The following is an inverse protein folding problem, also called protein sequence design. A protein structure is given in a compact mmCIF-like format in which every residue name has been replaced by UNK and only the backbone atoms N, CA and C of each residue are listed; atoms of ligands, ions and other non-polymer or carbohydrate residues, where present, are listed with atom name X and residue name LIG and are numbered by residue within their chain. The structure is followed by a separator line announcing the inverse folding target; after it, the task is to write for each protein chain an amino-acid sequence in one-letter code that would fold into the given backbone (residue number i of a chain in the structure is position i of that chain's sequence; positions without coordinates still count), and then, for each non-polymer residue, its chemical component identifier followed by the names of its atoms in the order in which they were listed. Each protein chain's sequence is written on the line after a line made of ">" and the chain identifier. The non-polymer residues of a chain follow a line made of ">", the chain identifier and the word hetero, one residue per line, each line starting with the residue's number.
data_IF_198425700014
#
_entry.id   IF_198425700014
#
_cell.length_a   1.000
_cell.length_b   1.000
_cell.length_c   1.000
_cell.angle_alpha   90.00
_cell.angle_beta   90.00
_cell.angle_gamma   90.00
#
_symmetry.space_group_name_H-M   'P 1'
#
loop_
_entity.id
_entity.type
_entity.pdbx_description
1 polymer ?
#
# COMPACT_ATOMS: atom_id res chain seq x y z
N UNK A 1 -20.67 30.10 -49.35
CA UNK A 1 -19.77 30.37 -48.30
C UNK A 1 -19.57 29.97 -47.09
N UNK A 2 -20.89 30.47 -46.29
CA UNK A 2 -21.08 30.42 -45.05
C UNK A 2 -21.32 28.68 -44.75
N UNK A 3 -21.95 27.58 -45.40
CA UNK A 3 -21.67 26.60 -44.99
C UNK A 3 -21.08 25.61 -44.40
N UNK A 4 -19.73 25.97 -45.37
CA UNK A 4 -18.24 25.40 -44.32
C UNK A 4 -17.52 25.56 -43.56
N UNK A 5 -17.46 27.02 -42.87
CA UNK A 5 -17.43 27.56 -41.55
C UNK A 5 -18.37 26.91 -40.62
N UNK A 6 -19.59 26.14 -40.54
CA UNK A 6 -20.70 25.69 -39.44
C UNK A 6 -19.86 24.45 -39.37
N UNK A 7 -19.71 23.44 -40.63
CA UNK A 7 -19.27 22.36 -40.43
C UNK A 7 -17.73 22.20 -39.80
N UNK A 8 -16.59 22.91 -40.14
CA UNK A 8 -15.34 23.05 -39.40
C UNK A 8 -15.60 22.74 -37.97
N UNK A 9 -16.72 24.33 -37.59
CA UNK A 9 -16.94 24.68 -35.91
C UNK A 9 -17.57 23.65 -35.40
N UNK A 10 -18.50 22.35 -35.60
CA UNK A 10 -19.04 21.51 -35.04
C UNK A 10 -18.03 20.54 -35.01
N UNK A 11 -17.38 20.11 -36.21
CA UNK A 11 -15.89 19.20 -35.57
C UNK A 11 -15.09 19.43 -34.85
N UNK A 12 -14.64 20.94 -34.82
CA UNK A 12 -13.51 20.85 -34.03
C UNK A 12 -13.73 20.67 -32.44
N UNK A 13 -15.59 21.53 -32.21
CA UNK A 13 -16.07 21.21 -30.88
C UNK A 13 -16.29 19.92 -30.80
N UNK A 14 -16.70 18.90 -31.26
CA UNK A 14 -17.31 17.66 -30.94
C UNK A 14 -15.54 16.91 -30.59
N UNK A 15 -14.54 17.21 -31.42
CA UNK A 15 -13.21 16.80 -31.03
C UNK A 15 -12.36 17.12 -29.69
N UNK A 16 -12.75 18.69 -29.47
CA UNK A 16 -12.12 19.43 -27.94
C UNK A 16 -13.04 18.41 -26.69
N UNK A 17 -14.69 18.15 -26.60
CA UNK A 17 -15.36 18.02 -26.01
C UNK A 17 -14.87 16.15 -25.92
N UNK A 18 -14.84 15.44 -27.01
CA UNK A 18 -13.97 14.07 -26.86
C UNK A 18 -13.08 14.12 -26.27
N UNK A 19 -11.87 14.97 -26.37
CA UNK A 19 -10.66 15.18 -25.51
C UNK A 19 -11.00 15.22 -24.40
N UNK A 20 -11.87 16.33 -23.63
CA UNK A 20 -12.33 16.63 -22.44
C UNK A 20 -12.46 15.54 -22.08
N UNK A 21 -13.94 14.64 -21.88
CA UNK A 21 -13.94 13.43 -21.54
C UNK A 21 -13.19 12.20 -21.38
N UNK A 22 -12.31 12.32 -22.49
CA UNK A 22 -11.36 11.42 -22.57
C UNK A 22 -10.23 11.65 -21.03
N UNK A 23 -10.22 12.90 -21.34
CA UNK A 23 -9.15 13.38 -20.11
C UNK A 23 -9.73 12.98 -18.66
N UNK A 24 -10.59 13.36 -18.29
CA UNK A 24 -11.43 13.13 -17.04
C UNK A 24 -11.68 11.14 -16.85
N UNK A 25 -11.80 11.11 -17.56
CA UNK A 25 -12.16 9.48 -17.61
C UNK A 25 -10.78 8.56 -16.94
N UNK A 26 -10.18 9.33 -17.23
CA UNK A 26 -8.65 9.07 -17.48
C UNK A 26 -8.04 9.50 -15.90
N UNK A 27 -8.52 10.62 -15.71
CA UNK A 27 -8.26 11.03 -14.26
C UNK A 27 -9.01 10.15 -13.16
N UNK A 28 -10.65 9.93 -13.37
CA UNK A 28 -10.63 9.09 -12.69
C UNK A 28 -10.62 7.61 -12.37
N UNK A 29 -10.45 7.37 -13.29
CA UNK A 29 -9.27 5.84 -13.22
C UNK A 29 -8.23 5.71 -12.59
N UNK A 30 -7.12 6.98 -12.83
CA UNK A 30 -6.11 6.67 -12.06
C UNK A 30 -6.26 7.14 -10.40
N UNK A 31 -7.29 8.06 -10.16
CA UNK A 31 -7.94 8.06 -8.89
C UNK A 31 -8.61 6.96 -7.91
N UNK A 32 -9.38 6.14 -9.01
CA UNK A 32 -9.80 5.07 -8.41
C UNK A 32 -8.58 3.71 -8.22
N UNK A 33 -7.76 4.05 -8.80
CA UNK A 33 -6.30 2.74 -8.98
C UNK A 33 -5.62 3.45 -7.87
N UNK A 34 -5.62 4.35 -7.32
CA UNK A 34 -4.82 5.10 -6.08
C UNK A 34 -5.12 5.01 -4.71
N UNK A 35 -6.75 5.01 -5.34
CA UNK A 35 -7.70 4.76 -3.38
C UNK A 35 -7.47 3.30 -3.48
N UNK A 36 -7.45 2.40 -4.58
CA UNK A 36 -7.46 0.64 -4.30
C UNK A 36 -6.21 0.12 -3.18
N UNK A 37 -5.01 0.69 -4.26
CA UNK A 37 -3.79 0.78 -3.29
C UNK A 37 -3.73 1.28 -1.81
N UNK A 38 -4.20 2.04 -2.12
CA UNK A 38 -4.79 2.83 -0.46
C UNK A 38 -4.95 1.95 0.51
N UNK A 39 -6.29 1.52 -0.40
CA UNK A 39 -6.74 0.87 0.43
C UNK A 39 -6.30 -0.55 1.51
N UNK A 40 -5.34 -1.24 -0.01
CA UNK A 40 -4.85 -2.37 0.05
C UNK A 40 -3.58 -2.33 1.02
N UNK A 41 -2.62 -1.22 1.28
CA UNK A 41 -1.93 -0.54 1.94
C UNK A 41 -2.45 -0.53 3.40
N UNK A 42 -3.72 0.15 3.90
CA UNK A 42 -4.03 0.40 4.76
C UNK A 42 -4.68 -1.22 5.39
N UNK A 43 -5.20 -1.75 4.68
CA UNK A 43 -5.46 -3.26 5.26
C UNK A 43 -4.18 -3.76 5.55
N UNK A 44 -3.54 -3.86 5.17
CA UNK A 44 -1.60 -4.76 5.12
C UNK A 44 -1.32 -4.10 6.75
N UNK A 45 -1.30 -2.97 6.82
CA UNK A 45 -0.79 -2.09 7.82
C UNK A 45 -1.89 -2.63 9.46
N UNK A 46 -3.11 -2.43 9.48
CA UNK A 46 -4.13 -2.68 10.17
C UNK A 46 -3.86 -4.18 10.49
N UNK A 47 -3.59 -5.21 9.19
CA UNK A 47 -3.51 -6.37 9.75
C UNK A 47 -1.93 -7.09 10.75
N UNK A 48 -0.94 -6.29 10.36
CA UNK A 48 0.27 -5.74 10.63
C UNK A 48 0.30 -5.72 11.81
N UNK A 49 -0.34 -4.56 12.38
CA UNK A 49 -0.43 -3.70 14.03
C UNK A 49 -1.60 -5.16 14.49
N UNK A 50 -2.40 -6.00 14.62
CA UNK A 50 -3.31 -6.74 14.60
C UNK A 50 -2.50 -7.84 15.32
N UNK A 51 -1.80 -8.34 14.53
CA UNK A 51 -0.84 -9.35 14.50
C UNK A 51 -0.09 -9.07 15.84
N UNK A 52 0.73 -7.63 15.80
CA UNK A 52 1.75 -7.61 17.09
C UNK A 52 0.95 -7.44 18.02
N UNK A 53 -0.31 -7.15 18.60
CA UNK A 53 -1.01 -6.58 19.52
C UNK A 53 -0.88 -8.28 20.09
N UNK A 54 -1.68 -9.05 19.39
CA UNK A 54 -2.13 -10.31 19.69
C UNK A 54 -0.67 -11.22 20.58
N UNK A 55 0.37 -11.01 19.44
CA UNK A 55 1.30 -11.29 20.85
C UNK A 55 1.79 -10.30 21.70
N UNK A 56 2.29 -9.49 21.61
CA UNK A 56 1.65 -8.57 23.01
C UNK A 56 0.71 -9.27 24.26
N UNK A 57 -0.39 -9.23 23.77
CA UNK A 57 -1.42 -9.77 24.56
C UNK A 57 -1.29 -11.03 24.93
N UNK A 58 -0.61 -11.67 24.17
CA UNK A 58 -0.32 -13.42 24.81
C UNK A 58 0.79 -13.44 26.00
N UNK A 59 1.76 -12.31 25.15
CA UNK A 59 2.95 -12.49 26.39
C UNK A 59 2.47 -11.19 27.61
N UNK A 60 1.93 -10.23 27.59
CA UNK A 60 1.84 -9.33 28.64
C UNK A 60 0.61 -9.96 29.76
N UNK A 61 -0.33 -10.17 28.65
CA UNK A 61 -2.13 -10.18 29.56
C UNK A 61 -2.12 -11.67 29.69
N UNK A 62 -1.22 -13.07 29.07
CA UNK A 62 -1.61 -14.22 28.88
C UNK A 62 -2.85 -15.20 28.23
N UNK A 63 -2.93 -14.10 27.78
CA UNK A 63 -3.86 -13.91 26.59
C UNK A 63 -3.78 -15.70 25.81
N UNK A 64 -4.76 -17.09 25.95
CA UNK A 64 -4.29 -17.77 25.20
C UNK A 64 -4.96 -17.87 23.93
N UNK A 65 -4.10 -18.27 22.46
CA UNK A 65 -4.58 -18.47 21.37
C UNK A 65 -4.96 -17.03 20.48
N UNK A 66 -4.49 -15.96 21.49
CA UNK A 66 -4.77 -14.85 20.35
C UNK A 66 -3.91 -15.08 18.85
N UNK A 67 -2.81 -15.07 19.24
CA UNK A 67 -1.99 -15.54 18.09
C UNK A 67 -2.24 -16.44 16.97
N UNK A 68 -2.90 -17.49 17.51
CA UNK A 68 -3.40 -18.55 16.53
C UNK A 68 -4.63 -18.23 16.25
N UNK A 69 -5.28 -17.31 16.60
CA UNK A 69 -6.91 -17.12 15.97
C UNK A 69 -6.60 -16.10 14.64
N UNK A 70 -5.09 -14.93 14.72
CA UNK A 70 -4.83 -14.11 13.60
C UNK A 70 -4.94 -14.63 12.25
N UNK A 71 -6.04 -14.12 11.67
CA UNK A 71 -6.53 -14.83 9.97
C UNK A 71 -5.28 -14.18 9.33
N UNK A 72 -4.23 -15.07 8.69
CA UNK A 72 -3.74 -15.32 8.00
C UNK A 72 -3.59 -14.78 6.45
N UNK A 73 -5.14 -15.87 5.99
CA UNK A 73 -5.77 -15.30 4.65
C UNK A 73 -6.13 -13.77 4.21
N UNK A 74 -6.64 -13.15 5.29
CA UNK A 74 -6.82 -11.78 4.65
C UNK A 74 -5.54 -10.85 4.66
N UNK A 75 -4.37 -11.42 5.44
CA UNK A 75 -3.01 -10.71 5.09
C UNK A 75 -2.27 -11.30 3.70
N UNK A 76 -2.31 -12.24 3.43
CA UNK A 76 -2.29 -12.73 2.75
C UNK A 76 -3.11 -12.42 0.92
N UNK A 77 -4.19 -12.23 0.73
CA UNK A 77 -5.49 -11.44 0.14
C UNK A 77 -4.94 -9.89 -0.14
N UNK A 78 -4.99 -9.59 1.26
CA UNK A 78 -4.18 -8.29 0.87
C UNK A 78 -3.03 -7.99 0.11
N UNK A 79 -2.13 -8.82 0.56
CA UNK A 79 -0.13 -8.71 -0.17
C UNK A 79 -0.23 -9.29 -1.64
N UNK A 80 -1.00 -10.26 -2.33
CA UNK A 80 -1.67 -10.45 -3.28
C UNK A 80 -1.94 -9.45 -4.09
N UNK A 81 -3.09 -8.37 -3.66
CA UNK A 81 -4.00 -7.61 -4.61
C UNK A 81 -3.30 -6.60 -4.74
N UNK A 82 -1.89 -5.95 -3.59
CA UNK A 82 -1.17 -4.86 -3.88
C UNK A 82 -0.36 -5.32 -4.61
N UNK A 83 0.41 -6.85 -4.26
CA UNK A 83 1.28 -6.78 -5.69
C UNK A 83 1.23 -6.88 -7.12
N UNK A 84 -0.64 -7.38 -7.27
CA UNK A 84 -0.93 -7.26 -8.67
C UNK A 84 -1.15 -5.44 -9.20
N UNK A 85 -1.63 -4.51 -7.72
CA UNK A 85 -1.39 -3.43 -8.14
C UNK A 85 -0.85 -2.11 -8.71
N UNK A 86 0.08 -2.61 -7.81
CA UNK A 86 1.11 -1.87 -7.28
C UNK A 86 2.40 -1.95 -8.21
N UNK A 87 3.63 -1.22 -9.10
CA UNK A 87 4.61 -1.30 -9.51
C UNK A 87 5.27 -0.93 -9.42
N UNK A 88 5.21 0.03 -8.05
CA UNK A 88 6.21 0.72 -7.30
C UNK A 88 7.79 -0.56 -6.69
N UNK A 89 8.85 -0.47 -6.96
CA UNK A 89 10.01 -1.76 -6.52
C UNK A 89 10.08 -1.24 -4.99
N UNK A 90 10.02 -0.06 -4.28
CA UNK A 90 10.74 0.01 -2.89
C UNK A 90 9.01 -0.02 -1.90
N UNK A 91 7.83 -0.47 -2.77
CA UNK A 91 6.90 -0.22 -2.07
C UNK A 91 6.72 -2.10 -1.93
N UNK A 92 7.19 -2.62 -2.79
CA UNK A 92 7.02 -4.30 -2.92
C UNK A 92 8.27 -4.55 -2.46
N UNK A 93 9.55 -4.27 -1.97
CA UNK A 93 10.27 -4.27 -1.29
C UNK A 93 10.30 -4.49 0.23
N UNK A 94 9.80 -3.60 0.85
CA UNK A 94 9.78 -2.90 1.93
C UNK A 94 8.23 -4.22 2.23
N UNK A 95 7.10 -4.33 1.54
CA UNK A 95 6.13 -5.61 1.75
C UNK A 95 6.70 -7.23 2.04
N UNK A 96 7.65 -7.19 1.11
CA UNK A 96 8.61 -8.39 1.70
C UNK A 96 9.69 -8.31 2.81
N UNK A 97 10.15 -7.12 3.16
CA UNK A 97 10.44 -7.18 4.68
C UNK A 97 9.86 -6.97 5.82
N UNK A 98 8.52 -6.51 5.32
CA UNK A 98 7.30 -6.31 6.83
C UNK A 98 6.47 -7.99 6.46
N UNK A 99 6.76 -8.78 5.59
CA UNK A 99 6.31 -9.89 5.52
C UNK A 99 7.34 -11.13 6.28
N UNK A 100 8.69 -10.84 6.04
CA UNK A 100 9.42 -11.80 6.53
C UNK A 100 9.97 -11.73 8.22
N UNK A 101 9.50 -10.18 8.25
CA UNK A 101 9.35 -9.44 9.82
C UNK A 101 8.50 -9.96 11.08
N UNK A 102 7.27 -10.69 10.07
CA UNK A 102 6.23 -11.16 10.61
C UNK A 102 6.24 -12.45 11.17
N UNK A 103 6.94 -13.47 9.85
CA UNK A 103 7.78 -14.40 10.01
C UNK A 103 8.59 -15.07 10.80
N UNK A 104 9.63 -14.10 11.58
CA UNK A 104 10.37 -14.03 12.29
C UNK A 104 9.95 -13.79 13.40
N UNK A 105 9.15 -12.74 13.99
CA UNK A 105 8.08 -12.82 15.12
C UNK A 105 7.76 -14.00 15.53
N UNK A 106 6.56 -14.33 14.79
CA UNK A 106 6.23 -15.85 14.49
C UNK A 106 6.52 -17.29 15.02
N UNK A 107 8.44 -16.80 14.58
CA UNK A 107 9.46 -18.34 14.95
C UNK A 107 9.76 -17.40 16.11
N UNK A 108 10.32 -16.54 16.74
CA UNK A 108 10.51 -16.37 17.98
C UNK A 108 9.48 -16.47 19.06
N UNK A 109 8.48 -15.97 18.42
CA UNK A 109 6.91 -16.17 19.48
C UNK A 109 7.17 -17.83 19.99
N UNK A 110 7.25 -18.99 19.11
CA UNK A 110 6.85 -20.07 19.50
C UNK A 110 7.01 -20.31 21.03
N UNK A 111 6.19 -21.17 21.45
CA UNK A 111 7.03 -21.30 22.94
C UNK A 111 8.20 -22.29 23.26
N UNK A 112 8.73 -23.11 22.16
CA UNK A 112 9.48 -23.96 22.32
C UNK A 112 11.03 -22.81 22.72
N UNK A 113 10.89 -21.41 22.01
CA UNK A 113 12.09 -20.64 22.32
C UNK A 113 12.61 -19.98 23.23
N UNK A 114 11.56 -19.94 24.27
CA UNK A 114 12.00 -19.68 25.56
C UNK A 114 12.99 -18.33 25.90
N UNK A 115 13.63 -17.11 24.96
CA UNK A 115 14.25 -16.53 24.96
C UNK A 115 13.69 -15.07 24.85
N UNK A 116 13.23 -14.37 25.68
CA UNK A 116 12.67 -13.06 25.59
C UNK A 116 13.19 -12.28 24.84
N UNK A 117 14.86 -12.13 25.01
CA UNK A 117 15.29 -11.50 24.11
C UNK A 117 15.73 -11.54 22.69
N UNK A 118 15.12 -12.58 21.91
CA UNK A 118 14.68 -13.24 20.84
C UNK A 118 13.35 -12.27 20.11
N UNK A 119 12.59 -12.87 21.09
CA UNK A 119 11.29 -12.22 20.91
C UNK A 119 11.18 -10.30 20.79
N UNK A 120 11.77 -9.85 21.71
CA UNK A 120 12.17 -8.57 21.53
C UNK A 120 12.59 -8.13 20.41
N UNK A 121 13.56 -8.57 19.87
CA UNK A 121 14.66 -8.12 19.07
C UNK A 121 13.34 -8.16 17.73
N UNK A 122 12.46 -9.49 17.47
CA UNK A 122 11.75 -9.75 16.47
C UNK A 122 10.79 -8.59 16.22
N UNK A 123 10.09 -8.39 17.59
CA UNK A 123 9.23 -7.28 17.52
C UNK A 123 9.73 -6.26 17.09
N UNK A 124 10.93 -5.57 17.70
CA UNK A 124 11.13 -4.02 17.15
C UNK A 124 11.70 -4.36 15.49
N UNK A 125 12.25 -5.25 15.46
CA UNK A 125 12.48 -5.85 13.70
C UNK A 125 10.87 -5.26 13.40
N UNK A 126 9.53 -6.14 13.41
CA UNK A 126 8.55 -6.58 12.91
C UNK A 126 7.84 -4.83 12.82
N UNK A 127 7.90 -3.70 13.78
CA UNK A 127 8.00 -2.55 14.08
C UNK A 127 9.03 -1.67 13.13
N UNK A 128 9.87 -1.99 12.81
CA UNK A 128 10.81 -0.93 12.20
C UNK A 128 10.43 -1.54 10.35
N UNK A 129 10.10 -2.42 9.94
CA UNK A 129 9.61 -3.07 8.87
C UNK A 129 8.40 -2.52 8.45
N UNK A 130 7.47 -2.26 9.46
CA UNK A 130 5.60 -1.63 9.07
C UNK A 130 6.23 -0.38 8.85
N UNK A 131 7.24 0.49 9.92
CA UNK A 131 7.52 1.44 9.28
C UNK A 131 7.86 2.33 7.98
N UNK A 132 8.74 1.41 7.87
CA UNK A 132 9.43 1.85 6.87
C UNK A 132 8.26 1.36 5.32
N UNK A 133 7.62 0.01 6.18
CA UNK A 133 6.59 -0.41 4.38
C UNK A 133 5.31 1.13 4.20
N UNK A 134 4.86 1.81 5.95
CA UNK A 134 3.71 2.92 5.44
C UNK A 134 4.70 4.10 5.12
N UNK A 135 5.73 4.58 5.12
CA UNK A 135 7.01 5.56 4.36
C UNK A 135 6.73 5.70 3.32
N UNK A 136 6.63 4.27 2.42
CA UNK A 136 7.32 3.92 1.31
C UNK A 136 5.21 4.01 0.66
N UNK A 137 4.87 3.21 0.88
CA UNK A 137 3.23 3.42 0.66
C UNK A 137 2.70 4.84 0.70
N UNK A 138 3.11 5.69 1.32
CA UNK A 138 2.90 7.10 1.54
C UNK A 138 3.47 8.29 0.30
N UNK A 139 4.77 7.58 0.17
CA UNK A 139 5.87 8.38 -0.55
C UNK A 139 4.91 8.18 -2.62
N UNK A 140 4.36 6.50 -2.33
CA UNK A 140 3.37 6.59 -3.43
C UNK A 140 2.37 7.51 -4.14
N UNK A 141 1.82 7.87 -2.61
CA UNK A 141 0.80 9.04 -3.04
C UNK A 141 0.94 10.44 -2.95
N UNK A 142 2.28 10.70 -1.98
CA UNK A 142 2.51 12.08 -1.99
C UNK A 142 3.24 12.67 -2.97
N UNK A 143 4.21 11.56 -4.02
CA UNK A 143 5.22 11.88 -4.90
C UNK A 143 4.16 12.27 -6.25
N UNK A 144 3.18 12.10 -6.36
CA UNK A 144 2.13 12.15 -7.44
C UNK A 144 1.60 13.42 -7.13
N UNK A 145 1.50 14.52 -6.34
CA UNK A 145 1.12 15.97 -6.02
C UNK A 145 1.80 16.96 -6.36
N UNK A 146 3.29 16.70 -6.49
CA UNK A 146 4.22 17.41 -6.88
C UNK A 146 4.74 17.24 -8.31
N UNK A 147 4.51 18.18 -8.60
CA UNK A 147 5.48 18.05 -10.05
C UNK A 147 6.48 18.58 -10.32
N UNK A 148 7.65 17.63 -10.14
CA UNK A 148 9.00 17.98 -10.50
C UNK A 148 9.08 19.27 -11.40
N UNK A 149 9.17 20.29 -10.77
CA UNK A 149 9.76 21.51 -10.99
C UNK A 149 10.85 21.03 -11.88
N UNK A 150 11.05 20.49 -13.37
CA UNK A 150 12.99 20.70 -13.41
C UNK A 150 13.25 22.01 -13.13
N UNK A 151 14.49 22.41 -12.53
CA UNK A 151 15.22 23.60 -12.73
C UNK A 151 16.00 23.12 -14.02
N UNK A 152 15.57 23.72 -15.47
CA UNK A 152 16.19 23.84 -16.54
C UNK A 152 17.44 24.82 -15.27
N UNK A 153 18.90 24.03 -15.75
CA UNK A 153 20.09 24.83 -15.34
C UNK A 153 20.53 25.15 -16.83
N UNK A 154 20.29 26.63 -17.16
CA UNK A 154 20.93 27.39 -17.82
C UNK A 154 22.46 27.55 -17.22
#
# INVERSE_FOLDING_TARGET
>A
MEIWIGVIGAIAGGAIALLGQYGLRRSERQDARTMMLLEQCAQLVARSEDYRNRVWEERRLGARDAVSAWDLSEFRLASARLKLLCRDADVLKSLQRLHKAGEDLGKAWRPAAGDSDAVDAAWRGHRIALDDFVRHSGDLVGGRVVPRVRASRE
#
